data_IF_673279083247
#
_entry.id   IF_673279083247
#
_cell.length_a   1.000
_cell.length_b   1.000
_cell.length_c   1.000
_cell.angle_alpha   90.00
_cell.angle_beta   90.00
_cell.angle_gamma   90.00
#
_symmetry.space_group_name_H-M   'P 1'
#
loop_
_entity.id
_entity.type
_entity.pdbx_description
1 polymer ?
#
# COMPACT_ATOMS: atom_id res chain seq x y z
N UNK A 1 -9.27 40.30 1.23
CA UNK A 1 -7.90 39.25 1.27
C UNK A 1 -7.19 39.69 1.42
N UNK A 2 -6.43 39.21 2.64
CA UNK A 2 -4.65 39.89 3.20
C UNK A 2 -3.62 39.16 2.15
N UNK A 3 -3.81 38.47 1.03
CA UNK A 3 -2.65 37.55 0.32
C UNK A 3 -2.45 38.72 -0.60
N UNK A 4 -3.09 39.32 -1.42
CA UNK A 4 -3.37 40.33 -2.60
C UNK A 4 -2.19 41.68 -2.82
N UNK A 5 -1.83 42.12 -1.31
CA UNK A 5 -1.25 43.36 -1.07
C UNK A 5 0.11 43.44 -1.72
N UNK A 6 1.07 42.06 -1.75
CA UNK A 6 2.54 41.80 -2.11
C UNK A 6 2.71 40.77 -2.77
N UNK A 7 2.07 40.63 -3.82
CA UNK A 7 1.99 39.47 -5.10
C UNK A 7 3.32 40.01 -6.04
N UNK A 8 2.95 40.83 -6.37
CA UNK A 8 4.49 42.01 -6.94
C UNK A 8 6.02 41.11 -6.33
N UNK A 9 5.70 41.45 -5.19
CA UNK A 9 6.86 40.68 -4.26
C UNK A 9 7.42 39.59 -3.90
N UNK A 10 6.52 38.62 -4.07
CA UNK A 10 6.71 36.99 -3.82
C UNK A 10 8.05 36.22 -4.27
N UNK A 11 8.25 36.90 -5.04
CA UNK A 11 9.50 36.20 -5.84
C UNK A 11 11.11 36.02 -4.97
N UNK A 12 10.69 37.62 -3.65
CA UNK A 12 11.78 37.98 -3.11
C UNK A 12 12.18 36.78 -1.62
N UNK A 13 10.59 36.34 -1.16
CA UNK A 13 10.24 35.53 -0.43
C UNK A 13 10.87 33.64 -0.82
N UNK A 14 12.19 33.84 0.13
CA UNK A 14 13.04 32.41 0.06
C UNK A 14 12.02 31.25 0.21
N UNK A 15 11.23 30.41 -0.58
CA UNK A 15 10.35 29.38 -0.46
C UNK A 15 10.69 28.45 0.72
N UNK A 16 10.01 27.81 1.71
CA UNK A 16 10.89 27.58 2.71
C UNK A 16 10.75 25.53 1.91
N UNK A 17 11.71 25.35 2.02
CA UNK A 17 12.14 23.68 0.82
C UNK A 17 11.50 22.94 2.25
N UNK A 18 10.73 22.31 2.37
CA UNK A 18 10.43 20.96 3.25
C UNK A 18 11.06 20.16 2.59
N UNK A 19 11.92 19.28 3.28
CA UNK A 19 12.20 17.76 2.85
C UNK A 19 12.03 16.49 4.36
N UNK A 20 10.84 15.71 3.49
CA UNK A 20 10.52 14.74 4.81
C UNK A 20 11.96 14.05 4.94
N UNK A 21 12.51 13.72 6.47
CA UNK A 21 13.45 12.91 6.59
C UNK A 21 13.00 11.62 7.57
N UNK A 22 11.56 11.62 7.99
CA UNK A 22 11.12 10.53 8.57
C UNK A 22 10.66 9.45 8.35
N UNK A 23 10.81 9.73 6.54
CA UNK A 23 9.95 8.82 6.01
C UNK A 23 9.97 7.05 6.06
N UNK A 24 11.65 6.94 6.94
CA UNK A 24 11.80 5.28 6.35
C UNK A 24 11.23 5.11 8.37
N UNK A 25 11.34 5.68 9.42
CA UNK A 25 10.57 5.28 10.72
C UNK A 25 8.95 5.59 10.64
N UNK A 26 8.30 6.31 9.87
CA UNK A 26 7.12 6.76 9.45
C UNK A 26 6.24 5.26 9.06
N UNK A 27 6.98 4.78 7.71
CA UNK A 27 6.98 3.41 7.27
C UNK A 27 7.07 2.60 8.14
N UNK A 28 8.04 2.02 8.99
CA UNK A 28 8.39 1.20 9.87
C UNK A 28 7.19 0.84 10.53
N UNK A 29 6.79 2.39 11.12
CA UNK A 29 5.64 2.45 12.63
C UNK A 29 4.58 1.85 11.55
N UNK A 30 3.93 2.06 10.11
CA UNK A 30 2.60 1.90 9.41
C UNK A 30 2.85 0.53 9.63
N UNK A 31 3.83 -0.20 9.19
CA UNK A 31 3.88 -1.64 8.92
C UNK A 31 3.66 -2.57 10.46
N UNK A 32 4.06 -2.15 11.44
CA UNK A 32 4.01 -2.54 12.78
C UNK A 32 2.73 -2.25 13.56
N UNK A 33 1.99 -1.49 12.87
CA UNK A 33 0.44 -1.67 13.32
C UNK A 33 -0.60 -2.42 12.46
N UNK A 34 -1.06 -3.00 13.34
CA UNK A 34 -2.22 -4.28 12.69
C UNK A 34 -1.14 -5.44 12.21
N UNK A 35 0.63 -5.68 12.62
CA UNK A 35 1.00 -7.21 12.73
C UNK A 35 -0.09 -8.11 12.76
N UNK A 36 0.32 -8.90 11.80
CA UNK A 36 -0.80 -10.40 11.85
C UNK A 36 0.33 -11.52 11.49
N UNK A 37 0.59 -12.44 12.32
CA UNK A 37 1.17 -13.74 11.65
C UNK A 37 -0.03 -15.08 11.46
N UNK A 38 -0.26 -15.33 10.20
CA UNK A 38 -1.03 -16.24 9.82
C UNK A 38 -0.06 -17.07 9.34
N UNK A 39 -0.89 -18.76 9.90
CA UNK A 39 -0.42 -19.90 9.17
C UNK A 39 -0.90 -20.80 7.79
N UNK A 40 -0.91 -20.79 7.26
CA UNK A 40 -1.37 -21.58 5.44
C UNK A 40 -1.05 -22.67 5.98
N UNK A 41 -1.87 -23.84 5.66
CA UNK A 41 -1.68 -24.93 5.29
C UNK A 41 -1.33 -25.46 3.75
N UNK A 42 -0.14 -26.14 3.62
CA UNK A 42 0.50 -26.66 2.65
C UNK A 42 -0.47 -26.53 1.23
N UNK A 43 -1.37 -27.29 1.61
CA UNK A 43 -2.52 -27.29 0.44
C UNK A 43 -2.70 -26.13 -0.05
N UNK A 44 -2.99 -25.31 1.01
CA UNK A 44 -3.50 -23.71 0.60
C UNK A 44 -2.03 -23.33 -0.26
N UNK A 45 -0.98 -23.10 0.14
CA UNK A 45 0.19 -22.80 -0.67
C UNK A 45 0.43 -23.04 -1.98
N UNK A 46 0.26 -24.50 -2.33
CA UNK A 46 0.41 -24.79 -3.25
C UNK A 46 -0.89 -24.55 -4.35
N UNK A 47 -1.69 -23.77 -3.67
CA UNK A 47 -3.06 -23.87 -4.68
C UNK A 47 -2.88 -22.09 -4.87
N UNK A 48 -1.81 -21.22 -4.26
CA UNK A 48 -1.65 -19.82 -4.30
C UNK A 48 -1.51 -19.04 -5.83
N UNK A 49 -0.97 -20.00 -6.40
CA UNK A 49 -0.40 -19.59 -7.66
C UNK A 49 -1.58 -19.76 -8.62
N UNK A 50 -1.95 -19.24 -9.48
CA UNK A 50 -3.52 -19.12 -10.30
C UNK A 50 -2.88 -20.00 -11.60
N UNK A 51 -3.40 -20.71 -12.22
CA UNK A 51 -3.23 -21.65 -13.02
C UNK A 51 -3.29 -20.73 -14.19
N UNK A 52 -2.16 -20.98 -15.69
CA UNK A 52 -2.15 -20.25 -16.49
C UNK A 52 -3.16 -19.89 -17.05
N UNK A 53 -3.33 -19.12 -17.72
CA UNK A 53 -4.74 -18.37 -18.26
C UNK A 53 -4.33 -18.79 -20.12
N UNK A 54 -5.73 -19.51 -20.41
CA UNK A 54 -5.32 -19.65 -22.55
C UNK A 54 -5.81 -18.46 -22.78
N UNK A 55 -6.27 -17.80 -22.69
CA UNK A 55 -7.24 -16.73 -23.27
C UNK A 55 -6.14 -15.53 -23.00
N UNK A 56 -6.51 -14.45 -24.22
CA UNK A 56 -5.58 -13.01 -24.61
C UNK A 56 -5.73 -12.41 -23.31
N UNK A 57 -4.55 -12.23 -22.95
CA UNK A 57 -4.04 -10.79 -21.67
C UNK A 57 -2.92 -11.40 -20.92
N UNK A 58 -2.76 -10.64 -20.16
CA UNK A 58 -1.56 -10.94 -19.37
C UNK A 58 -1.78 -12.32 -18.18
N UNK A 59 -0.53 -12.72 -17.84
CA UNK A 59 -0.83 -14.26 -16.87
C UNK A 59 -0.91 -13.71 -15.38
N UNK A 60 -1.82 -13.74 -14.51
CA UNK A 60 -2.06 -13.97 -13.49
C UNK A 60 -1.16 -14.75 -12.49
N UNK A 61 -0.11 -14.15 -11.54
CA UNK A 61 0.33 -14.91 -10.75
C UNK A 61 -0.64 -15.33 -9.35
N UNK A 62 -1.34 -14.82 -8.90
CA UNK A 62 -2.35 -14.72 -7.38
C UNK A 62 -3.36 -15.81 -8.39
N UNK A 63 -3.68 -16.78 -7.29
CA UNK A 63 -5.31 -17.80 -7.51
C UNK A 63 -6.15 -16.77 -7.14
N UNK A 64 -7.83 -17.33 -7.39
CA UNK A 64 -8.83 -16.47 -7.05
C UNK A 64 -9.05 -16.85 -5.55
N UNK A 65 -8.57 -18.24 -4.84
CA UNK A 65 -8.53 -18.30 -3.54
C UNK A 65 -7.31 -17.55 -3.07
N UNK A 66 -6.33 -17.10 -3.83
CA UNK A 66 -5.33 -16.18 -2.66
C UNK A 66 -6.19 -14.49 -2.81
N UNK A 67 -6.66 -13.97 -3.21
CA UNK A 67 -7.19 -13.33 -3.20
C UNK A 67 -8.14 -12.63 -2.82
N UNK A 68 -8.89 -13.94 -2.48
CA UNK A 68 -9.83 -13.82 -1.77
C UNK A 68 -9.71 -13.76 -0.86
N UNK A 69 -8.82 -14.38 0.07
CA UNK A 69 -8.10 -14.73 1.56
C UNK A 69 -7.49 -13.22 2.03
N UNK A 70 -6.61 -13.42 1.06
CA UNK A 70 -5.90 -11.66 1.43
C UNK A 70 -7.59 -9.99 1.53
N UNK A 71 -8.20 -10.33 0.61
CA UNK A 71 -9.75 -9.51 1.10
C UNK A 71 -10.45 -9.72 2.01
N UNK A 72 -10.15 -10.76 2.51
CA UNK A 72 -10.94 -11.63 3.86
C UNK A 72 -10.35 -10.93 4.82
N UNK A 73 -9.04 -11.32 5.19
CA UNK A 73 -7.71 -10.87 6.28
C UNK A 73 -8.19 -9.46 6.38
N UNK A 74 -8.10 -8.47 5.00
CA UNK A 74 -8.32 -7.42 4.78
C UNK A 74 -9.74 -6.50 5.58
N UNK A 75 -10.76 -6.96 5.43
CA UNK A 75 -12.16 -7.08 6.16
C UNK A 75 -12.58 -7.48 7.26
N UNK A 76 -11.64 -8.29 7.24
CA UNK A 76 -11.81 -8.87 9.86
C UNK A 76 -11.04 -8.00 10.24
N UNK A 77 -9.48 -7.94 9.95
CA UNK A 77 -8.64 -7.31 10.49
C UNK A 77 -8.38 -5.50 9.94
N UNK A 78 -9.76 -5.07 9.24
CA UNK A 78 -9.36 -3.96 8.67
C UNK A 78 -8.10 -2.86 8.32
N UNK A 79 -7.81 -3.42 8.41
CA UNK A 79 -5.95 -3.17 7.51
C UNK A 79 -6.56 -2.44 6.38
N UNK A 80 -5.44 -1.58 5.86
CA UNK A 80 -5.43 -0.33 4.75
C UNK A 80 -4.90 -1.17 3.36
N UNK A 81 -5.19 -0.99 2.61
CA UNK A 81 -4.54 -1.94 1.45
C UNK A 81 -3.06 -2.05 1.02
N UNK A 82 -2.14 -0.65 1.79
CA UNK A 82 -1.14 -0.68 1.52
C UNK A 82 0.22 -1.62 2.49
N UNK A 83 -0.91 -2.05 3.53
CA UNK A 83 -0.33 -3.27 4.34
C UNK A 83 -0.62 -5.07 4.05
N UNK A 84 -1.48 -4.58 2.91
CA UNK A 84 -1.58 -6.09 2.40
C UNK A 84 -0.60 -6.48 1.08
N UNK A 85 -0.04 -5.28 0.77
CA UNK A 85 0.92 -5.16 -0.21
C UNK A 85 2.30 -5.38 0.30
N UNK A 86 2.76 -6.75 0.04
CA UNK A 86 4.06 -7.53 0.96
C UNK A 86 4.66 -8.32 -0.41
#
# INVERSE_FOLDING_TARGET
MPFQANAARRHHIPKQRYRVTNWAEYDAALRQRGSLTIWFTEEAIAAWRAEPRRTRGGQPHYSALAIRTALTLRAVFRLALRQTEG
#
